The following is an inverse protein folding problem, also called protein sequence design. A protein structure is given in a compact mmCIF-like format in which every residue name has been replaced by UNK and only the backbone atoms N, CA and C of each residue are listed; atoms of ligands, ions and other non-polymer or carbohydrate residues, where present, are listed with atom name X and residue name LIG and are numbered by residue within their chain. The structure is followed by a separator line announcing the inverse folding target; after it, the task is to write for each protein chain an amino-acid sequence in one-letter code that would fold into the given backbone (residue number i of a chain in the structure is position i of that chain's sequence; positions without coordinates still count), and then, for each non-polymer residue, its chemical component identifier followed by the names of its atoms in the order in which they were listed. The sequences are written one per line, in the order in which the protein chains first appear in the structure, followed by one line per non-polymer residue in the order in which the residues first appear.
data_IF_444513882942
#
_entry.id   IF_444513882942
#
_cell.length_a   1.000
_cell.length_b   1.000
_cell.length_c   1.000
_cell.angle_alpha   90.00
_cell.angle_beta   90.00
_cell.angle_gamma   90.00
#
_symmetry.space_group_name_H-M   'P 1'
#
loop_
_entity.id
_entity.type
_entity.pdbx_description
1 polymer ?
#
# COMPACT_ATOMS: atom_id res chain seq x y z
N UNK A 1 -2.16 0.07 11.80
CA UNK A 1 -0.53 0.49 11.51
C UNK A 1 -0.62 1.29 9.95
N UNK A 2 0.76 2.17 10.25
CA UNK A 2 0.70 3.34 8.99
C UNK A 2 1.50 2.92 7.97
N UNK A 3 1.52 3.11 6.54
CA UNK A 3 1.81 3.32 5.62
C UNK A 3 1.91 4.33 4.32
N UNK A 4 2.63 4.33 3.54
CA UNK A 4 2.03 5.05 2.26
C UNK A 4 1.68 4.27 0.95
N UNK A 5 0.50 4.99 0.29
CA UNK A 5 0.51 3.84 -0.86
C UNK A 5 1.30 4.13 -1.89
N UNK A 6 2.09 3.37 -2.45
CA UNK A 6 2.76 3.49 -3.50
C UNK A 6 2.14 3.40 -5.06
N UNK A 7 1.14 2.72 -5.37
CA UNK A 7 0.52 1.99 -6.48
C UNK A 7 -0.83 2.56 -6.35
N UNK A 8 -2.25 2.57 -6.60
CA UNK A 8 -3.39 2.30 -6.85
C UNK A 8 -3.96 1.50 -7.96
N UNK A 9 -5.10 1.21 -8.00
CA UNK A 9 -5.87 1.33 -9.36
C UNK A 9 -7.60 1.32 -9.05
N UNK A 10 -7.86 2.38 -9.16
CA UNK A 10 -9.46 2.54 -8.87
C UNK A 10 -10.38 1.46 -9.49
N UNK A 11 -9.87 1.35 -11.06
CA UNK A 11 -10.70 0.26 -11.89
C UNK A 11 -10.73 -1.32 -11.25
N UNK A 12 -10.09 -1.83 -10.52
CA UNK A 12 -9.78 -3.06 -10.23
C UNK A 12 -10.10 -2.52 -8.59
N UNK A 13 -9.98 -1.53 -7.42
CA UNK A 13 -10.07 -1.57 -6.47
C UNK A 13 -8.89 -1.89 -5.69
N UNK A 14 -8.01 -2.16 -6.15
CA UNK A 14 -6.13 -2.98 -6.13
C UNK A 14 -5.54 -1.58 -5.53
N UNK A 15 -4.45 -1.84 -4.42
CA UNK A 15 -3.62 -1.01 -3.79
C UNK A 15 -2.42 -1.74 -3.50
N UNK A 16 -1.43 -1.28 -3.15
CA UNK A 16 -0.02 -1.60 -2.66
C UNK A 16 0.46 -0.73 -2.00
N UNK A 17 0.50 -0.89 -0.15
CA UNK A 17 1.08 -0.15 0.49
C UNK A 17 2.43 -0.25 1.21
N UNK A 18 2.95 0.38 1.01
CA UNK A 18 4.41 0.31 1.82
C UNK A 18 4.55 0.89 3.21
N UNK A 19 4.51 -0.19 4.33
CA UNK A 19 4.28 -0.15 5.52
C UNK A 19 5.49 0.66 6.34
N UNK A 20 4.85 1.36 7.32
CA UNK A 20 5.91 2.13 8.29
C UNK A 20 7.01 0.87 9.27
N UNK A 21 7.29 -0.65 9.24
CA UNK A 21 7.92 -1.32 9.18
C UNK A 21 8.77 -1.68 8.45
N UNK A 22 9.03 -1.25 7.45
CA UNK A 22 9.57 -1.09 6.48
C UNK A 22 9.89 -2.90 5.78
N UNK A 23 8.76 -3.46 5.88
CA UNK A 23 8.46 -5.35 5.92
C UNK A 23 8.46 -5.49 4.05
N UNK A 24 7.77 -6.66 4.16
CA UNK A 24 7.44 -6.73 2.67
C UNK A 24 6.11 -5.79 2.53
N UNK A 25 5.42 -5.49 1.46
CA UNK A 25 4.70 -5.06 0.76
C UNK A 25 3.33 -5.47 1.27
N UNK A 26 2.53 -4.70 1.74
CA UNK A 26 0.72 -5.10 1.92
C UNK A 26 -0.17 -4.56 0.16
N UNK A 27 -1.01 -5.82 0.07
CA UNK A 27 -1.50 -6.13 -0.79
C UNK A 27 -3.33 -5.85 -0.28
N UNK A 28 -3.38 -4.64 -1.10
CA UNK A 28 -4.64 -4.41 -0.86
C UNK A 28 -5.56 -4.91 -1.45
N UNK A 29 -7.10 -5.36 -1.74
CA UNK A 29 -7.77 -5.47 -2.69
C UNK A 29 -9.19 -5.46 -2.02
N UNK A 30 -10.38 -4.87 -2.90
CA UNK A 30 -11.41 -4.37 -2.39
C UNK A 30 -12.65 -5.37 -2.54
N UNK A 31 -12.90 -5.81 -1.55
CA UNK A 31 -14.12 -6.50 -0.59
C UNK A 31 -14.68 -6.36 -2.21
N UNK A 32 -15.21 -7.38 -2.40
CA UNK A 32 -16.61 -7.44 -3.51
C UNK A 32 -17.81 -7.08 -3.20
N UNK A 33 -18.32 -6.89 -2.14
CA UNK A 33 -19.40 -6.46 -1.31
C UNK A 33 -19.43 -5.11 -0.54
N UNK A 34 -17.97 -4.82 -0.96
CA UNK A 34 -18.25 -2.80 -0.76
C UNK A 34 -18.68 -1.98 -2.02
N UNK A 35 -19.56 -1.36 -1.61
CA UNK A 35 -20.21 -0.43 -2.61
C UNK A 35 -19.18 0.78 -2.86
N UNK A 36 -18.19 1.03 -1.77
CA UNK A 36 -17.54 2.46 -2.00
C UNK A 36 -16.52 2.27 -2.94
N UNK A 37 -16.02 3.13 -3.50
CA UNK A 37 -14.56 3.21 -4.13
C UNK A 37 -13.64 3.19 -3.43
N UNK A 38 -12.20 2.60 -4.11
CA UNK A 38 -11.04 3.53 -3.06
C UNK A 38 -10.76 4.40 -3.49
N UNK A 39 -10.69 5.31 -2.25
CA UNK A 39 -10.37 6.98 -3.03
C UNK A 39 -8.84 6.98 -2.16
N UNK A 40 -7.93 6.41 -2.83
CA UNK A 40 -6.49 6.46 -2.58
C UNK A 40 -5.35 6.50 -3.88
N UNK A 41 -4.83 7.73 -3.67
CA UNK A 41 -3.59 7.80 -4.60
C UNK A 41 -2.13 7.60 -4.45
N UNK A 42 -1.12 7.33 -5.41
CA UNK A 42 0.13 7.47 -4.92
C UNK A 42 0.54 8.24 -4.09
N UNK A 43 1.08 8.14 -2.83
CA UNK A 43 1.60 9.36 -2.01
C UNK A 43 0.83 9.44 -0.53
N UNK A 44 -0.51 8.42 -0.46
CA UNK A 44 -1.35 8.73 0.29
C UNK A 44 -0.72 8.13 1.57
N UNK A 45 -1.02 8.93 3.02
CA UNK A 45 -0.86 8.10 4.63
C UNK A 45 -2.27 7.89 4.39
N UNK A 46 -2.39 6.05 4.96
CA UNK A 46 -3.14 5.39 4.98
C UNK A 46 -3.22 4.62 6.73
N UNK A 47 -4.16 4.62 7.01
CA UNK A 47 -3.61 3.21 8.46
C UNK A 47 -4.39 2.21 7.76
N UNK A 48 -3.64 1.18 7.95
CA UNK A 48 -3.96 -0.08 7.40
C UNK A 48 -4.11 -1.30 8.84
N UNK A 49 -5.04 -2.07 8.50
CA UNK A 49 -4.94 -3.43 8.76
C UNK A 49 -4.70 -4.49 8.62
N UNK A 50 -3.56 -5.47 8.57
CA UNK A 50 -3.00 -6.52 7.82
C UNK A 50 -3.21 -8.06 8.40
N UNK A 51 -3.27 -8.60 7.63
CA UNK A 51 -3.73 -10.36 7.83
C UNK A 51 -2.32 -10.78 7.30
N UNK A 52 -1.51 -12.02 7.98
CA UNK A 52 -0.24 -12.24 6.70
C UNK A 52 -1.19 -13.49 6.53
N UNK A 53 -0.96 -14.17 5.26
CA UNK A 53 -1.45 -15.60 4.81
C UNK A 53 -0.76 -16.29 3.92
N UNK A 54 0.24 -17.00 4.00
CA UNK A 54 0.98 -17.51 3.17
C UNK A 54 2.33 -16.73 2.42
N UNK A 55 2.50 -15.90 3.62
CA UNK A 55 3.96 -14.62 3.37
C UNK A 55 3.56 -14.16 2.73
N UNK A 56 2.50 -13.89 2.80
CA UNK A 56 1.88 -12.54 1.85
C UNK A 56 1.35 -11.82 2.82
N UNK A 57 1.37 -10.54 2.85
CA UNK A 57 0.80 -8.81 3.67
C UNK A 57 -0.34 -8.83 3.14
N UNK A 58 -1.75 -9.24 3.29
CA UNK A 58 -2.91 -8.57 3.38
C UNK A 58 -3.62 -7.34 3.82
N UNK A 59 -3.66 -5.98 3.68
CA UNK A 59 -4.31 -5.33 4.01
C UNK A 59 -5.86 -5.78 3.82
N UNK A 60 -6.54 -5.83 5.14
CA UNK A 60 -7.65 -6.21 5.02
C UNK A 60 -8.48 -4.68 5.07
N UNK A 61 -8.12 -3.72 6.02
CA UNK A 61 -9.12 -2.58 5.80
C UNK A 61 -8.15 -1.55 5.89
N UNK A 62 -8.32 -0.29 5.14
CA UNK A 62 -7.37 0.55 4.74
C UNK A 62 -8.24 2.02 4.85
N UNK A 63 -7.94 2.97 5.47
CA UNK A 63 -8.76 4.39 6.07
C UNK A 63 -7.41 5.23 5.71
N UNK A 64 -8.12 6.26 4.43
CA UNK A 64 -7.25 7.57 4.54
C UNK A 64 -6.81 8.47 6.03
N UNK A 65 -5.29 8.74 5.68
CA UNK A 65 -5.18 9.24 7.44
C UNK A 65 -4.87 10.93 6.73
N UNK A 66 -3.97 11.20 5.68
CA UNK A 66 -3.52 11.95 5.40
C UNK A 66 -3.75 12.06 3.67
N UNK A 67 -3.72 12.53 2.11
CA UNK A 67 -4.00 12.73 1.50
C UNK A 67 -2.30 13.56 1.01
N UNK A 68 -2.02 12.74 0.04
CA UNK A 68 -0.67 13.80 -0.72
C UNK A 68 0.57 13.55 0.04
N UNK A 69 0.27 13.37 1.46
CA UNK A 69 1.96 12.68 2.49
C UNK A 69 3.08 13.17 1.64
N UNK A 70 3.03 12.20 0.62
CA UNK A 70 4.40 11.30 0.27
C UNK A 70 4.24 11.00 -1.17
N UNK A 71 3.94 12.24 -1.79
CA UNK A 71 3.53 12.17 -3.66
C UNK A 71 4.83 11.74 -4.64
N UNK A 72 5.84 11.97 -4.16
CA UNK A 72 7.58 11.05 -4.95
C UNK A 72 7.80 9.81 -4.33
N UNK A 73 6.78 9.20 -3.77
CA UNK A 73 7.12 7.76 -3.12
C UNK A 73 7.61 6.82 -4.09
N UNK A 74 7.07 6.70 -5.08
CA UNK A 74 6.82 5.94 -6.24
C UNK A 74 7.88 6.44 -7.44
N UNK A 75 8.63 7.20 -7.28
CA UNK A 75 9.38 7.77 -8.64
C UNK A 75 11.21 7.41 -7.40
N UNK A 76 10.85 7.94 -6.07
CA UNK A 76 12.11 7.39 -5.30
C UNK A 76 12.14 6.38 -5.31
N UNK A 77 10.96 5.30 -4.68
CA UNK A 77 11.40 3.83 -4.93
C UNK A 77 11.99 3.21 -6.31
N UNK A 78 11.71 3.80 -7.21
CA UNK A 78 12.23 3.53 -8.38
C UNK A 78 13.44 3.72 -8.54
N UNK A 79 14.06 4.85 -7.72
CA UNK A 79 15.25 5.37 -7.84
C UNK A 79 16.51 4.24 -7.03
N UNK A 80 15.78 3.66 -5.87
CA UNK A 80 16.17 2.74 -4.41
C UNK A 80 16.59 1.63 -5.35
N UNK A 81 17.38 1.22 -6.48
CA UNK A 81 17.95 -0.18 -6.70
C UNK A 81 19.05 -0.39 -5.62
N UNK A 82 18.27 -0.96 -4.24
CA UNK A 82 19.70 -1.70 -3.45
C UNK A 82 19.89 -2.89 -4.01
N UNK A 83 20.87 -4.01 -5.05
CA UNK A 83 20.61 -5.37 -5.14
C UNK A 83 20.54 -6.21 -3.48
N UNK A 84 19.35 -7.22 -4.13
CA UNK A 84 19.16 -7.80 -2.65
C UNK A 84 20.19 -8.66 -2.79
N UNK A 85 21.37 -8.30 -1.48
CA UNK A 85 22.44 -9.18 -1.64
C UNK A 85 21.71 -10.39 -0.57
N UNK A 86 21.55 -11.74 -1.63
CA UNK A 86 21.03 -12.68 -1.22
C UNK A 86 22.22 -13.14 0.01
N UNK A 87 22.03 -13.39 1.15
CA UNK A 87 21.96 -13.67 2.35
C UNK A 87 21.55 -15.02 2.49
#
# INVERSE_FOLDING_TARGET
MLGVVIWSCQRTGRAIIWCADHRDLAHYERPAVSATRISVEAGDLVEVVLMTERSVRRCVSMKLVEAAYMPEVAAELKGRRQAIAAA
#
